data_IF_367881752982
#
_entry.id   IF_367881752982
#
_cell.length_a   1.000
_cell.length_b   1.000
_cell.length_c   1.000
_cell.angle_alpha   90.00
_cell.angle_beta   90.00
_cell.angle_gamma   90.00
#
_symmetry.space_group_name_H-M   'P 1'
#
loop_
_entity.id
_entity.type
_entity.pdbx_description
1 polymer ?
#
# COMPACT_ATOMS: atom_id res chain seq x y z
N UNK A 1 -7.11 9.96 -1.55
CA UNK A 1 -7.14 8.29 -0.50
C UNK A 1 -5.80 8.72 -0.42
N UNK A 2 -5.34 8.09 0.71
CA UNK A 2 -3.84 7.48 1.47
C UNK A 2 -4.03 6.42 2.15
N UNK A 3 -2.86 5.45 1.62
CA UNK A 3 -3.20 3.59 2.22
C UNK A 3 -1.61 4.16 2.71
N UNK A 4 -1.60 3.61 3.90
CA UNK A 4 -0.23 3.59 4.73
C UNK A 4 0.20 1.97 4.48
N UNK A 5 1.18 2.11 3.95
CA UNK A 5 1.65 0.45 4.12
C UNK A 5 2.27 -0.02 5.11
N UNK A 6 2.31 0.62 6.28
CA UNK A 6 3.15 -0.21 7.32
C UNK A 6 2.80 -1.28 7.94
N UNK A 7 2.90 -1.81 8.90
CA UNK A 7 2.18 -3.52 8.82
C UNK A 7 1.29 -2.62 10.14
N UNK A 8 1.27 -1.65 10.15
CA UNK A 8 -0.29 -1.63 11.22
C UNK A 8 -1.51 -1.85 10.45
N UNK A 9 -0.94 -1.37 9.46
CA UNK A 9 -1.93 -1.62 8.45
C UNK A 9 -3.02 -2.70 8.37
N UNK A 10 -4.25 -3.10 8.80
CA UNK A 10 -3.95 -4.73 9.03
C UNK A 10 -5.25 -5.14 8.18
N UNK A 11 -5.82 -4.11 7.34
CA UNK A 11 -6.41 -4.62 5.61
C UNK A 11 -5.41 -4.88 4.81
N UNK A 12 -4.52 -4.06 4.78
CA UNK A 12 -3.42 -4.24 3.70
C UNK A 12 -3.04 -5.62 3.82
N UNK A 13 -3.01 -6.09 5.12
CA UNK A 13 -1.83 -7.25 5.48
C UNK A 13 -2.66 -8.79 5.81
N UNK A 14 -4.02 -8.52 5.56
CA UNK A 14 -4.77 -9.54 6.27
C UNK A 14 -4.46 -10.99 5.62
N UNK A 15 -4.33 -11.91 6.20
CA UNK A 15 -4.00 -13.15 6.13
C UNK A 15 -2.35 -13.40 5.87
N UNK A 16 -1.62 -12.10 6.14
CA UNK A 16 -0.39 -12.34 6.26
C UNK A 16 0.11 -12.77 7.97
N UNK A 17 1.00 -13.38 8.21
CA UNK A 17 1.80 -13.49 9.52
C UNK A 17 2.35 -12.56 10.03
N UNK A 18 2.02 -11.99 10.96
CA UNK A 18 2.85 -10.94 11.45
C UNK A 18 3.64 -10.96 13.07
N UNK A 19 4.53 -11.10 13.29
CA UNK A 19 4.87 -11.04 14.57
C UNK A 19 5.68 -9.86 15.27
N UNK A 20 4.96 -9.37 16.79
CA UNK A 20 6.20 -8.56 17.35
C UNK A 20 6.69 -8.67 18.49
N UNK A 21 7.92 -7.99 18.26
CA UNK A 21 8.96 -8.62 19.05
C UNK A 21 9.66 -7.19 19.58
N UNK A 22 9.94 -6.90 20.88
CA UNK A 22 10.25 -5.93 21.49
C UNK A 22 9.76 -4.35 20.60
N UNK A 23 8.03 -4.51 21.08
CA UNK A 23 6.91 -3.27 20.51
C UNK A 23 7.35 -3.17 19.11
N UNK A 24 8.23 -3.86 18.16
CA UNK A 24 8.23 -3.48 16.43
C UNK A 24 7.37 -4.76 15.57
N UNK A 25 6.73 -4.65 14.85
CA UNK A 25 5.95 -5.48 13.96
C UNK A 25 6.99 -6.06 13.29
N UNK A 26 6.85 -7.10 12.42
CA UNK A 26 7.48 -8.32 11.60
C UNK A 26 7.09 -8.93 11.05
N UNK A 27 6.96 -8.90 9.33
CA UNK A 27 6.37 -9.71 8.55
C UNK A 27 7.27 -10.90 8.65
N UNK A 28 6.22 -12.04 8.79
CA UNK A 28 6.88 -13.65 9.23
C UNK A 28 6.36 -14.21 7.87
N UNK A 29 5.63 -13.71 7.01
CA UNK A 29 5.56 -14.52 6.00
C UNK A 29 6.12 -14.56 5.32
N UNK A 30 7.01 -14.66 4.02
CA UNK A 30 8.03 -14.25 2.95
C UNK A 30 7.50 -13.84 2.02
N UNK A 31 7.99 -12.99 1.54
CA UNK A 31 8.18 -12.15 0.60
C UNK A 31 7.19 -12.74 -0.89
N UNK A 32 7.89 -13.46 -1.18
CA UNK A 32 7.04 -14.19 -2.48
C UNK A 32 5.86 -14.67 -2.55
N UNK A 33 5.77 -15.10 -1.26
CA UNK A 33 3.82 -15.49 -0.59
C UNK A 33 3.38 -13.93 -0.29
N UNK A 34 3.67 -13.47 1.06
CA UNK A 34 3.28 -11.89 0.69
C UNK A 34 2.74 -10.77 -0.21
N UNK A 35 3.85 -11.36 -1.27
CA UNK A 35 3.26 -10.30 -2.70
C UNK A 35 1.70 -10.51 -3.37
N UNK A 36 1.40 -12.12 -2.91
CA UNK A 36 -0.17 -12.58 -3.37
C UNK A 36 -0.84 -11.78 -2.69
N UNK A 37 -0.73 -12.01 -1.33
CA UNK A 37 -1.99 -11.56 -0.27
C UNK A 37 -2.08 -10.36 -0.45
N UNK A 38 -1.17 -9.45 -0.79
CA UNK A 38 -1.02 -8.20 -0.11
C UNK A 38 -1.98 -7.66 -1.92
N UNK A 39 -1.01 -8.19 -3.08
CA UNK A 39 -1.87 -7.87 -3.78
C UNK A 39 -3.57 -8.31 -4.06
N UNK A 40 -3.92 -9.47 -3.80
CA UNK A 40 -5.45 -9.33 -3.49
C UNK A 40 -5.71 -8.34 -2.89
N UNK A 41 -5.00 -7.93 -1.39
CA UNK A 41 -5.93 -6.74 -0.23
C UNK A 41 -5.51 -6.01 -1.07
N UNK A 42 -4.78 -5.39 -1.65
CA UNK A 42 -5.18 -3.57 -1.87
C UNK A 42 -6.03 -4.08 -3.36
N UNK A 43 -6.25 -4.91 -3.93
CA UNK A 43 -7.15 -4.92 -5.39
C UNK A 43 -8.94 -4.69 -4.18
N UNK A 44 -8.95 -5.47 -3.65
CA UNK A 44 -10.37 -5.49 -2.56
C UNK A 44 -10.06 -3.50 -2.18
N UNK A 45 -9.17 -3.46 -1.59
CA UNK A 45 -9.48 -2.13 -0.84
C UNK A 45 -9.55 -1.07 -2.10
N UNK A 46 -8.99 -0.67 -3.06
CA UNK A 46 -9.34 -0.58 -4.59
C UNK A 46 -10.53 -0.42 -4.54
N UNK A 47 -11.08 -1.26 -4.76
CA UNK A 47 -12.48 -1.61 -5.47
C UNK A 47 -13.49 -1.12 -4.73
N UNK A 48 -13.49 -1.33 -3.14
CA UNK A 48 -14.08 -0.71 -1.99
C UNK A 48 -14.23 1.19 -2.36
N UNK A 49 -13.38 1.44 -2.84
CA UNK A 49 -13.46 3.00 -2.48
C UNK A 49 -14.02 3.49 -3.47
N UNK A 50 -15.20 4.36 -3.37
CA UNK A 50 -15.82 5.16 -4.26
C UNK A 50 -15.41 5.81 -5.62
N UNK A 51 -15.92 5.93 -6.35
CA UNK A 51 -15.19 6.46 -7.90
C UNK A 51 -14.51 7.49 -7.86
N UNK A 52 -15.64 8.59 -6.84
CA UNK A 52 -15.51 10.20 -6.72
C UNK A 52 -13.35 10.07 -5.72
N UNK A 53 -13.54 9.14 -5.12
CA UNK A 53 -12.53 9.53 -4.58
C UNK A 53 -10.93 8.66 -5.28
N UNK A 54 -11.23 8.06 -6.45
CA UNK A 54 -10.47 7.40 -7.56
C UNK A 54 -9.37 8.95 -8.31
N UNK A 55 -9.66 9.88 -7.81
CA UNK A 55 -8.69 10.57 -8.35
C UNK A 55 -7.54 10.92 -8.00
N UNK A 56 -7.16 10.79 -6.58
CA UNK A 56 -5.44 11.47 -6.36
C UNK A 56 -4.93 10.00 -5.14
N UNK A 57 -4.19 9.04 -5.07
CA UNK A 57 -3.74 8.65 -4.00
C UNK A 57 -2.32 8.61 -3.92
N UNK A 58 -1.99 8.67 -2.19
CA UNK A 58 -0.74 9.15 -1.48
C UNK A 58 -0.70 7.57 -1.02
N UNK A 59 0.48 7.20 -1.22
CA UNK A 59 1.30 6.21 -0.61
C UNK A 59 2.38 6.33 0.23
N UNK A 60 2.31 6.01 1.56
CA UNK A 60 3.20 6.44 2.78
C UNK A 60 3.69 4.86 3.48
N UNK A 61 4.34 5.17 4.49
CA UNK A 61 4.87 4.18 5.69
C UNK A 61 5.55 3.62 5.21
N UNK A 62 6.44 3.18 6.27
CA UNK A 62 7.48 2.43 6.45
C UNK A 62 7.26 0.86 5.82
N UNK A 63 7.59 0.44 4.73
CA UNK A 63 7.49 -0.76 4.15
C UNK A 63 8.65 -1.39 3.33
N UNK A 64 8.75 -2.35 3.01
CA UNK A 64 10.02 -2.98 2.52
C UNK A 64 10.01 -2.71 0.49
N UNK A 65 10.75 -2.79 -0.04
CA UNK A 65 10.47 -1.94 -1.49
C UNK A 65 9.29 -3.09 -2.19
N UNK A 66 9.43 -4.27 -2.18
CA UNK A 66 8.36 -4.89 -2.76
C UNK A 66 6.67 -4.57 -2.84
N UNK A 67 6.98 -3.86 -0.94
CA UNK A 67 5.24 -4.10 -1.35
C UNK A 67 5.06 -2.76 -1.35
N UNK A 68 5.22 -1.71 -2.12
CA UNK A 68 5.26 -0.81 -2.56
C UNK A 68 5.09 -1.07 -4.45
N UNK A 69 6.17 -1.44 -4.19
CA UNK A 69 5.61 -2.32 -6.21
C UNK A 69 4.75 -3.09 -6.34
N UNK A 70 3.94 -3.67 -5.70
CA UNK A 70 2.85 -4.18 -5.58
C UNK A 70 1.63 -3.61 -5.21
N UNK A 71 1.61 -2.91 -4.49
CA UNK A 71 0.34 -1.78 -3.79
C UNK A 71 0.37 -0.43 -5.42
N UNK A 72 1.54 0.16 -5.50
CA UNK A 72 1.74 0.88 -6.66
C UNK A 72 0.89 0.09 -8.02
N UNK A 73 1.98 -1.08 -8.62
CA UNK A 73 0.67 -1.56 -9.83
C UNK A 73 -0.77 -1.38 -9.83
N UNK A 74 -1.42 -1.86 -8.20
CA UNK A 74 -2.65 -2.04 -8.27
C UNK A 74 -3.37 -0.50 -9.06
N UNK A 75 -2.85 0.50 -7.72
CA UNK A 75 -3.20 1.45 -7.75
C UNK A 75 -3.17 2.68 -9.06
N UNK A 76 -2.29 2.35 -9.87
CA UNK A 76 -1.77 3.32 -10.94
C UNK A 76 -2.77 3.02 -11.87
N UNK A 77 -3.51 1.80 -12.52
CA UNK A 77 -4.50 1.82 -12.83
C UNK A 77 -5.96 1.99 -12.91
N UNK A 78 -5.75 2.77 -11.18
CA UNK A 78 -7.32 2.71 -10.85
C UNK A 78 -7.66 4.44 -10.64
N UNK A 79 -6.09 5.28 -10.15
CA UNK A 79 -6.06 6.25 -9.62
C UNK A 79 -5.72 7.19 -10.64
N UNK A 80 -6.15 8.46 -11.25
CA UNK A 80 -5.52 9.77 -12.34
C UNK A 80 -4.01 9.96 -11.61
N UNK A 81 -3.60 10.30 -10.59
CA UNK A 81 -2.88 10.56 -9.74
C UNK A 81 -2.28 9.63 -8.70
N UNK A 82 -0.79 9.42 -8.60
CA UNK A 82 -0.32 8.42 -7.51
C UNK A 82 1.26 9.15 -6.68
N UNK A 83 1.39 9.44 -5.74
CA UNK A 83 1.85 10.36 -4.71
C UNK A 83 2.61 9.17 -4.16
N UNK A 84 3.58 9.94 -3.48
CA UNK A 84 4.63 9.20 -2.71
C UNK A 84 4.36 10.06 -1.81
N UNK A 85 4.68 10.04 0.00
CA UNK A 85 4.92 10.84 0.50
C UNK A 85 5.93 10.29 1.96
N UNK A 86 7.02 10.44 1.77
CA UNK A 86 8.39 9.51 2.69
C UNK A 86 8.11 10.09 4.26
N UNK A 87 7.07 11.36 4.50
CA UNK A 87 6.78 11.82 5.72
C UNK A 87 8.10 13.03 6.20
N UNK A 88 8.68 13.32 4.73
CA UNK A 88 9.32 14.70 5.08
C UNK A 88 9.61 15.74 4.29
N UNK A 89 9.51 15.24 2.88
CA UNK A 89 9.37 16.78 2.09
C UNK A 89 7.86 16.83 1.32
N UNK A 90 7.03 15.95 1.85
CA UNK A 90 6.26 16.32 1.44
C UNK A 90 5.60 15.56 0.56
N UNK A 91 4.13 14.80 0.09
CA UNK A 91 3.84 14.54 -1.43
C UNK A 91 4.38 14.68 -2.23
N UNK A 92 5.03 13.69 -3.33
CA UNK A 92 5.76 13.76 -4.55
C UNK A 92 4.60 13.07 -5.42
N UNK A 93 4.89 13.64 -6.62
CA UNK A 93 3.92 12.79 -7.95
C UNK A 93 4.49 12.05 -8.81
N UNK A 94 4.09 10.57 -8.72
CA UNK A 94 4.90 9.47 -9.30
C UNK A 94 4.20 9.15 -10.56
N UNK A 95 2.93 9.37 -10.70
CA UNK A 95 2.71 8.80 -12.06
C UNK A 95 0.84 9.73 -12.17
N UNK A 96 1.09 10.18 -13.07
CA UNK A 96 -0.22 11.18 -13.62
C UNK A 96 -0.65 10.50 -14.94
N UNK A 97 -1.91 9.85 -14.88
CA UNK A 97 -2.84 9.70 -15.73
C UNK A 97 -4.17 9.74 -15.97
N UNK A 98 -4.40 10.78 -17.20
CA UNK A 98 -5.81 11.55 -16.88
C UNK A 98 -6.05 11.54 -18.34
#
# INVERSE_FOLDING_TARGET
MKIDLSLSNKALYAGCEIEEVAGRANLKTPAKDAVNIVGRNISGIVQAAPAADRTEVTLTGPMAVWAYLVVFHAVVHAFSKVYYDDGRSGPVLIAAHG
#
